data_IF_075090487354
#
_entry.id   IF_075090487354
#
_cell.length_a   1.000
_cell.length_b   1.000
_cell.length_c   1.000
_cell.angle_alpha   90.00
_cell.angle_beta   90.00
_cell.angle_gamma   90.00
#
_symmetry.space_group_name_H-M   'P 1'
#
loop_
_entity.id
_entity.type
_entity.pdbx_description
1 polymer ?
#
# COMPACT_ATOMS: atom_id res chain seq x y z
N UNK A 1 -25.05 -55.94 -46.66
CA UNK A 1 -25.95 -55.39 -45.99
C UNK A 1 -25.32 -55.21 -44.58
N UNK A 2 -23.70 -54.28 -44.47
CA UNK A 2 -23.01 -54.23 -43.25
C UNK A 2 -22.61 -52.51 -43.00
N UNK A 3 -23.30 -51.50 -43.12
CA UNK A 3 -23.02 -50.20 -43.46
C UNK A 3 -23.31 -49.51 -42.48
N UNK A 4 -24.01 -49.34 -41.44
CA UNK A 4 -24.73 -49.01 -40.31
C UNK A 4 -23.77 -48.33 -38.92
N UNK A 5 -22.83 -49.23 -39.09
CA UNK A 5 -21.53 -49.23 -37.69
C UNK A 5 -21.10 -48.11 -37.63
N UNK A 6 -20.03 -47.73 -39.02
CA UNK A 6 -18.97 -46.75 -38.55
C UNK A 6 -19.10 -45.39 -39.03
N UNK A 7 -20.74 -45.28 -38.67
CA UNK A 7 -20.94 -43.33 -39.22
C UNK A 7 -21.00 -43.15 -37.76
N UNK A 8 -21.48 -44.12 -36.62
CA UNK A 8 -22.06 -42.90 -35.40
C UNK A 8 -20.65 -43.06 -34.36
N UNK A 9 -19.50 -43.50 -34.76
CA UNK A 9 -18.10 -43.43 -34.21
C UNK A 9 -17.28 -42.21 -34.38
N UNK A 10 -17.62 -41.31 -35.57
CA UNK A 10 -16.94 -40.83 -35.73
C UNK A 10 -17.59 -39.37 -35.67
N UNK A 11 -19.04 -38.83 -35.42
CA UNK A 11 -19.47 -37.86 -34.86
C UNK A 11 -19.02 -37.52 -33.18
N UNK A 12 -18.93 -38.59 -32.31
CA UNK A 12 -18.48 -38.94 -31.00
C UNK A 12 -16.99 -37.78 -30.95
N UNK A 13 -16.17 -37.88 -32.10
CA UNK A 13 -14.34 -38.16 -31.72
C UNK A 13 -14.52 -36.18 -31.99
N UNK A 14 -15.59 -35.87 -33.02
CA UNK A 14 -15.85 -34.74 -33.33
C UNK A 14 -16.18 -33.45 -32.35
N UNK A 15 -17.38 -33.99 -31.67
CA UNK A 15 -17.63 -33.04 -30.43
C UNK A 15 -16.18 -33.23 -29.03
N UNK A 16 -15.84 -33.31 -29.04
CA UNK A 16 -14.59 -33.48 -27.88
C UNK A 16 -13.34 -32.73 -28.83
N UNK A 17 -13.45 -32.59 -29.54
CA UNK A 17 -12.51 -31.34 -29.65
C UNK A 17 -12.45 -29.80 -30.04
N UNK A 18 -13.81 -29.90 -29.74
CA UNK A 18 -14.43 -28.20 -30.01
C UNK A 18 -14.78 -27.71 -28.13
N UNK A 19 -14.80 -28.91 -27.47
CA UNK A 19 -14.31 -28.48 -26.28
C UNK A 19 -13.24 -28.41 -25.39
N UNK A 20 -12.21 -27.78 -25.95
CA UNK A 20 -10.90 -27.53 -25.37
C UNK A 20 -10.57 -26.47 -25.94
N UNK A 21 -10.86 -25.56 -26.82
CA UNK A 21 -10.65 -24.49 -27.40
C UNK A 21 -11.25 -23.40 -26.52
N UNK A 22 -11.99 -23.38 -25.52
CA UNK A 22 -12.70 -22.44 -24.61
C UNK A 22 -11.73 -22.41 -23.41
N UNK A 23 -11.12 -21.24 -23.46
CA UNK A 23 -10.12 -20.14 -21.83
C UNK A 23 -9.32 -21.26 -20.80
N UNK A 24 -8.13 -20.90 -21.72
CA UNK A 24 -6.90 -20.54 -21.10
C UNK A 24 -7.30 -18.92 -20.98
N UNK A 25 -8.20 -18.86 -20.31
CA UNK A 25 -8.27 -17.67 -19.42
C UNK A 25 -7.62 -18.03 -18.62
N UNK A 26 -6.02 -18.03 -18.56
CA UNK A 26 -5.60 -17.96 -16.88
C UNK A 26 -5.96 -16.88 -16.88
N UNK A 27 -7.16 -16.92 -15.91
CA UNK A 27 -7.20 -16.09 -14.54
C UNK A 27 -6.68 -16.56 -13.69
N UNK A 28 -5.27 -16.37 -13.66
CA UNK A 28 -4.63 -16.30 -11.99
C UNK A 28 -4.97 -15.25 -11.25
N UNK A 29 -5.30 -16.15 -10.00
CA UNK A 29 -6.19 -15.53 -8.91
C UNK A 29 -5.52 -13.94 -9.02
N UNK A 30 -6.23 -12.98 -9.32
CA UNK A 30 -5.61 -11.76 -8.82
C UNK A 30 -4.70 -11.58 -7.69
N UNK A 31 -3.47 -11.30 -7.28
CA UNK A 31 -2.64 -11.13 -6.08
C UNK A 31 -3.73 -10.42 -4.88
N UNK A 32 -3.88 -10.77 -3.48
CA UNK A 32 -4.31 -9.81 -2.76
C UNK A 32 -3.78 -8.36 -2.92
N UNK A 33 -4.65 -7.23 -2.82
CA UNK A 33 -4.58 -5.62 -2.79
C UNK A 33 -3.56 -5.28 -1.89
N UNK A 34 -3.45 -6.27 -0.41
CA UNK A 34 -2.10 -4.94 0.17
C UNK A 34 -0.81 -6.24 -0.97
N UNK A 35 -0.96 -7.09 -1.37
CA UNK A 35 0.50 -7.73 -1.70
C UNK A 35 0.72 -7.04 -3.16
N UNK A 36 -0.12 -5.79 -3.57
CA UNK A 36 0.08 -5.19 -4.92
C UNK A 36 0.62 -4.05 -4.13
N UNK A 37 0.50 -3.65 -2.99
CA UNK A 37 0.90 -1.95 -2.87
C UNK A 37 2.56 -2.21 -1.68
N UNK A 38 2.74 -3.81 -1.25
CA UNK A 38 3.64 -4.26 -0.58
C UNK A 38 5.01 -3.58 -0.85
N UNK A 39 5.93 -2.84 -0.06
CA UNK A 39 7.68 -2.49 -0.32
C UNK A 39 8.12 -1.04 0.07
N UNK A 40 8.99 -1.13 -0.05
CA UNK A 40 9.69 0.28 0.16
C UNK A 40 9.80 1.09 -1.17
N UNK A 41 9.16 2.57 -0.79
CA UNK A 41 8.91 3.93 -1.81
C UNK A 41 9.90 4.44 -1.34
N UNK A 42 10.52 4.70 -2.19
CA UNK A 42 11.55 5.81 -1.88
C UNK A 42 11.33 7.28 -3.37
N UNK A 43 11.45 8.41 -2.42
CA UNK A 43 11.26 9.57 -2.80
C UNK A 43 10.96 10.56 -1.98
N UNK A 44 10.39 12.05 -2.50
CA UNK A 44 10.05 12.96 -2.05
C UNK A 44 9.14 13.06 -1.04
N UNK A 45 9.69 13.83 0.46
CA UNK A 45 8.78 14.15 1.67
C UNK A 45 8.79 15.61 1.66
N UNK A 46 7.45 16.06 1.88
CA UNK A 46 7.27 17.27 2.26
C UNK A 46 6.92 17.52 3.69
N UNK A 47 7.38 18.53 4.39
CA UNK A 47 6.65 18.53 5.72
C UNK A 47 6.34 20.10 6.36
N UNK A 48 5.46 20.42 6.02
CA UNK A 48 4.78 20.98 6.78
C UNK A 48 4.38 21.73 8.45
N UNK A 49 4.66 22.78 8.72
CA UNK A 49 4.36 22.91 10.59
C UNK A 49 3.80 24.33 10.39
N UNK A 50 2.69 24.38 10.66
CA UNK A 50 2.00 26.04 10.78
C UNK A 50 2.08 26.83 9.51
N UNK A 51 1.87 25.87 8.57
CA UNK A 51 1.92 26.09 6.87
C UNK A 51 3.37 26.21 6.35
N UNK A 52 3.84 26.53 6.72
CA UNK A 52 5.22 26.55 6.64
C UNK A 52 6.24 25.76 6.24
N UNK A 53 6.62 25.57 5.10
CA UNK A 53 7.46 24.35 4.61
C UNK A 53 8.98 24.00 5.85
N UNK A 54 9.38 23.08 6.28
CA UNK A 54 10.40 22.76 7.65
C UNK A 54 11.04 21.69 7.20
N UNK A 55 10.57 20.91 5.89
CA UNK A 55 11.80 19.72 5.15
C UNK A 55 11.10 19.84 4.20
N UNK A 56 11.98 19.41 3.60
CA UNK A 56 11.74 18.78 2.08
C UNK A 56 13.23 17.90 1.60
N UNK A 57 12.79 16.58 2.03
CA UNK A 57 14.04 15.55 1.51
C UNK A 57 13.22 14.55 1.23
N UNK A 58 14.60 13.36 0.07
CA UNK A 58 14.73 12.26 -0.23
C UNK A 58 14.16 11.43 0.92
N UNK A 59 12.97 10.94 1.26
CA UNK A 59 12.98 9.68 2.33
C UNK A 59 12.55 8.14 1.51
N UNK A 60 12.68 7.09 2.71
CA UNK A 60 12.08 5.49 2.46
C UNK A 60 10.91 5.72 3.09
N UNK A 61 9.92 4.64 2.94
CA UNK A 61 8.56 4.92 3.25
C UNK A 61 8.46 2.83 3.31
N UNK A 62 8.16 2.25 4.34
CA UNK A 62 7.86 1.07 4.19
C UNK A 62 6.55 0.23 4.12
N UNK A 63 5.89 0.02 3.36
CA UNK A 63 4.48 -0.56 3.00
C UNK A 63 4.68 -2.43 3.68
N UNK A 64 4.20 -2.91 4.70
CA UNK A 64 4.18 -4.21 4.38
C UNK A 64 2.75 -4.39 4.79
N UNK A 65 2.66 -5.76 3.89
CA UNK A 65 0.91 -6.36 4.43
C UNK A 65 0.75 -6.89 5.64
N UNK A 66 -0.30 -6.56 5.79
CA UNK A 66 -0.46 -7.10 7.44
C UNK A 66 -1.58 -8.49 6.90
N UNK A 67 -3.09 -8.23 5.99
CA UNK A 67 -3.56 -8.69 5.72
C UNK A 67 -3.94 -8.78 4.11
N UNK A 68 -5.10 -9.47 3.93
CA UNK A 68 -5.23 -9.24 2.37
C UNK A 68 -5.44 -8.04 1.77
N UNK A 69 -6.43 -7.02 2.56
CA UNK A 69 -6.94 -5.93 2.81
C UNK A 69 -5.98 -4.61 3.57
N UNK A 70 -5.30 -4.61 4.03
CA UNK A 70 -4.71 -4.02 5.04
C UNK A 70 -2.83 -3.90 5.06
N UNK A 71 -2.74 -2.88 5.38
CA UNK A 71 -1.04 -2.54 5.45
C UNK A 71 -0.80 -1.70 6.53
N UNK A 72 0.71 -2.16 6.75
CA UNK A 72 1.26 -1.31 7.80
C UNK A 72 2.36 0.39 6.74
N UNK A 73 2.32 1.03 7.43
CA UNK A 73 3.34 1.99 6.81
C UNK A 73 4.28 2.37 8.04
N UNK A 74 5.17 1.84 7.17
CA UNK A 74 6.80 2.71 8.34
C UNK A 74 7.32 4.19 8.06
N UNK A 75 6.93 5.16 8.79
CA UNK A 75 7.56 6.53 8.73
C UNK A 75 8.60 6.75 8.76
N UNK A 76 10.05 7.27 8.18
CA UNK A 76 11.18 7.26 8.13
C UNK A 76 11.40 8.34 9.25
N UNK A 77 12.69 7.86 9.59
CA UNK A 77 12.87 9.00 10.87
C UNK A 77 13.12 10.36 9.97
N UNK A 78 12.56 11.47 11.23
CA UNK A 78 12.62 12.87 10.84
C UNK A 78 13.36 13.82 12.11
N UNK A 79 14.20 15.03 11.39
CA UNK A 79 14.74 15.69 12.30
C UNK A 79 14.56 17.28 12.21
N UNK A 80 14.26 17.80 12.93
CA UNK A 80 14.74 19.66 13.03
C UNK A 80 15.56 19.98 14.11
N UNK A 81 16.52 20.70 13.41
CA UNK A 81 17.76 21.40 14.43
C UNK A 81 17.61 20.19 15.88
N UNK A 82 17.35 20.18 16.93
CA UNK A 82 18.14 19.69 18.09
C UNK A 82 16.80 18.14 17.83
N UNK A 83 15.52 18.62 17.50
CA UNK A 83 14.35 17.65 17.62
C UNK A 83 14.25 16.88 17.07
N UNK A 84 14.73 15.40 16.62
CA UNK A 84 14.23 14.05 16.23
C UNK A 84 12.91 13.17 16.23
N UNK A 85 12.35 12.88 15.95
CA UNK A 85 11.22 12.32 15.80
C UNK A 85 11.54 11.18 15.14
N UNK A 86 11.61 9.61 15.83
CA UNK A 86 12.13 8.57 15.66
C UNK A 86 11.04 7.86 14.49
N UNK A 87 11.78 7.00 13.39
CA UNK A 87 10.84 6.34 12.28
C UNK A 87 9.69 5.56 13.48
N UNK A 88 8.35 5.92 13.10
CA UNK A 88 7.32 4.71 13.71
C UNK A 88 6.88 4.57 12.53
N UNK A 89 6.00 3.35 13.23
CA UNK A 89 4.82 2.68 12.37
C UNK A 89 3.15 2.85 12.37
N UNK A 90 2.47 3.20 11.46
CA UNK A 90 1.17 3.67 11.06
C UNK A 90 0.49 2.30 10.83
N UNK A 91 -0.36 1.34 12.28
CA UNK A 91 -0.71 -0.19 11.66
C UNK A 91 -2.29 -0.21 11.00
N UNK A 92 -2.14 -1.14 10.44
CA UNK A 92 -3.66 -1.54 9.89
C UNK A 92 -4.14 -0.44 9.07
N UNK A 93 -3.71 0.34 8.32
CA UNK A 93 -4.14 1.01 7.29
C UNK A 93 -5.28 0.17 5.73
N UNK A 94 -6.59 0.23 6.37
CA UNK A 94 -7.52 -0.32 5.44
C UNK A 94 -7.34 0.18 3.92
N UNK A 95 -7.01 -1.08 2.97
CA UNK A 95 -7.05 -0.52 1.39
C UNK A 95 -8.39 -1.09 0.99
N UNK A 96 -8.83 -0.34 -0.07
CA UNK A 96 -9.33 -0.61 -1.34
C UNK A 96 -9.12 0.00 -2.89
N UNK A 97 -9.57 -1.21 -3.38
CA UNK A 97 -9.15 -1.33 -5.17
C UNK A 97 -10.32 -0.88 -5.86
N UNK A 98 -10.65 -0.19 -6.81
CA UNK A 98 -11.39 0.96 -7.62
C UNK A 98 -10.47 0.62 -9.31
N UNK A 99 -10.50 -0.26 -9.92
CA UNK A 99 -10.25 -0.44 -11.33
C UNK A 99 -8.28 -0.65 -10.87
N UNK A 100 -7.66 0.00 -11.80
CA UNK A 100 -6.07 -0.25 -11.34
C UNK A 100 -5.71 0.60 -10.08
N UNK A 101 -6.71 1.50 -9.02
CA UNK A 101 -6.22 2.30 -8.23
C UNK A 101 -6.25 1.51 -6.85
N UNK A 102 -5.28 1.52 -5.79
CA UNK A 102 -5.23 1.01 -5.04
C UNK A 102 -5.67 2.08 -3.93
N UNK A 103 -6.35 2.71 -3.34
CA UNK A 103 -6.65 3.81 -2.15
C UNK A 103 -6.23 3.09 -0.51
N UNK A 104 -5.55 3.59 0.26
CA UNK A 104 -6.07 3.80 1.67
C UNK A 104 -6.04 4.79 2.53
N UNK A 105 -7.01 4.73 3.44
CA UNK A 105 -7.44 5.82 4.37
C UNK A 105 -7.72 5.45 6.08
N UNK A 106 -7.02 6.14 6.28
CA UNK A 106 -7.54 5.86 8.05
C UNK A 106 -7.66 6.94 8.83
N UNK A 107 -8.12 7.31 9.49
CA UNK A 107 -8.84 8.16 10.24
C UNK A 107 -7.61 8.88 11.54
N UNK A 108 -7.41 8.31 12.56
CA UNK A 108 -6.46 8.07 13.39
C UNK A 108 -6.03 7.01 13.70
N UNK A 109 -4.48 7.01 14.09
CA UNK A 109 -4.20 6.01 14.65
C UNK A 109 -2.82 7.04 15.89
N UNK A 110 -3.09 6.06 16.99
CA UNK A 110 -2.03 6.29 18.25
C UNK A 110 -1.09 5.64 18.96
N UNK A 111 0.07 5.84 18.76
CA UNK A 111 1.40 5.07 19.24
C UNK A 111 1.72 5.72 19.64
N UNK A 112 3.04 4.97 20.62
CA UNK A 112 4.21 5.36 21.53
C UNK A 112 5.60 5.06 20.60
N UNK A 113 6.60 5.76 20.74
CA UNK A 113 8.18 5.40 20.16
C UNK A 113 9.10 5.63 21.17
N UNK A 114 10.00 4.95 21.01
CA UNK A 114 11.47 5.47 22.29
C UNK A 114 12.37 6.46 21.26
N UNK A 115 12.05 7.69 21.62
CA UNK A 115 13.46 9.01 21.12
C UNK A 115 14.86 8.22 21.70
N UNK A 116 15.65 9.28 21.31
CA UNK A 116 17.31 9.18 20.96
C UNK A 116 17.89 8.72 22.89
N UNK A 117 16.79 9.20 23.99
CA UNK A 117 17.30 9.43 25.00
C UNK A 117 16.57 7.77 25.77
N UNK A 118 15.84 6.87 24.99
CA UNK A 118 15.27 6.02 25.51
C UNK A 118 14.11 6.43 25.96
N UNK A 119 13.20 7.36 26.51
CA UNK A 119 11.93 7.73 26.73
C UNK A 119 11.17 7.32 26.10
N UNK A 120 10.06 7.17 26.30
CA UNK A 120 8.35 6.97 25.42
C UNK A 120 7.74 8.30 24.95
N UNK A 121 7.71 8.35 23.95
CA UNK A 121 7.22 9.37 23.55
C UNK A 121 6.19 8.95 22.69
N UNK A 122 4.69 9.66 23.31
CA UNK A 122 3.33 9.05 22.18
C UNK A 122 3.19 9.88 21.14
N UNK A 123 2.68 9.37 19.77
CA UNK A 123 2.57 10.11 18.60
C UNK A 123 0.87 10.12 18.01
N UNK A 124 0.34 10.70 17.54
CA UNK A 124 -0.96 10.87 17.04
C UNK A 124 -0.99 10.86 15.64
N UNK A 125 -1.15 10.05 14.62
CA UNK A 125 -1.35 10.12 12.98
C UNK A 125 -2.97 10.42 12.52
N UNK A 126 -3.08 11.23 12.12
CA UNK A 126 -4.36 11.67 11.61
C UNK A 126 -4.52 11.96 10.09
N UNK A 127 -5.63 12.04 9.73
CA UNK A 127 -6.35 11.79 8.21
C UNK A 127 -5.05 11.34 7.05
N UNK A 128 -4.68 9.74 7.17
CA UNK A 128 -3.67 9.31 6.60
C UNK A 128 -4.83 9.12 5.12
N UNK A 129 -3.92 9.37 4.03
CA UNK A 129 -4.44 9.14 2.62
C UNK A 129 -3.47 8.77 1.76
N UNK A 130 -3.54 7.61 1.42
CA UNK A 130 -2.25 6.71 0.10
C UNK A 130 -3.07 6.51 -0.99
N UNK A 131 -2.63 6.69 -2.02
CA UNK A 131 -2.87 6.35 -3.35
C UNK A 131 -2.20 5.26 -3.96
N UNK A 132 -1.98 4.48 -3.91
CA UNK A 132 -1.27 3.79 -5.14
C UNK A 132 -1.57 3.94 -6.47
N UNK A 133 -0.55 3.60 -7.67
CA UNK A 133 -0.32 3.26 -9.07
C UNK A 133 0.25 2.37 -9.07
N UNK A 134 0.59 2.32 -10.47
CA UNK A 134 1.72 1.14 -10.91
C UNK A 134 3.12 1.40 -10.20
N UNK A 135 3.55 1.41 -9.60
CA UNK A 135 5.22 1.17 -8.84
C UNK A 135 5.31 2.50 -8.35
N UNK A 136 3.85 3.20 -8.19
CA UNK A 136 3.88 4.67 -7.20
C UNK A 136 2.88 5.28 -6.29
N UNK A 137 3.32 5.79 -4.87
CA UNK A 137 2.53 6.27 -3.95
C UNK A 137 2.58 7.80 -3.78
N UNK A 138 1.39 7.86 -3.61
CA UNK A 138 1.59 9.32 -3.32
C UNK A 138 0.86 9.10 -1.83
N UNK A 139 0.85 10.43 -0.49
CA UNK A 139 0.71 9.90 0.52
C UNK A 139 0.44 11.21 1.17
N UNK A 140 -0.56 11.18 1.61
CA UNK A 140 -0.54 12.78 3.61
C UNK A 140 -1.09 12.18 4.32
N UNK A 141 -0.76 12.60 5.49
CA UNK A 141 -0.67 12.65 6.70
C UNK A 141 -0.61 13.65 7.50
N UNK A 142 -1.23 14.05 8.95
CA UNK A 142 -0.82 14.61 10.07
C UNK A 142 -0.92 13.97 11.12
N UNK A 143 0.42 15.01 11.89
CA UNK A 143 1.56 14.09 12.82
C UNK A 143 1.10 14.87 13.79
N UNK A 144 0.93 14.60 15.09
CA UNK A 144 1.28 15.40 16.00
C UNK A 144 2.15 14.03 17.19
N UNK A 145 3.30 14.55 17.49
CA UNK A 145 4.23 14.16 18.62
C UNK A 145 4.99 14.53 19.81
N UNK A 146 4.55 13.77 21.14
CA UNK A 146 4.68 14.17 22.34
C UNK A 146 3.83 15.17 22.85
N UNK A 147 4.37 16.62 23.35
CA UNK A 147 3.94 18.08 24.04
C UNK A 147 3.54 18.44 22.52
N UNK A 148 4.58 18.13 21.91
CA UNK A 148 4.26 19.40 20.49
C UNK A 148 2.98 20.50 19.98
N UNK A 149 2.96 21.50 20.27
CA UNK A 149 1.77 22.66 20.16
C UNK A 149 1.37 22.73 18.90
N UNK A 150 1.87 22.25 17.88
CA UNK A 150 1.83 22.71 16.52
C UNK A 150 1.31 20.90 15.95
N UNK A 151 0.70 20.81 14.69
CA UNK A 151 0.53 20.10 13.84
C UNK A 151 1.14 19.87 12.88
N UNK A 152 2.40 18.74 12.72
CA UNK A 152 2.63 18.67 11.43
C UNK A 152 1.81 18.15 10.06
N UNK A 153 1.89 18.28 9.27
CA UNK A 153 1.83 17.67 7.42
C UNK A 153 2.29 17.62 6.72
N UNK A 154 2.28 16.07 6.45
CA UNK A 154 3.42 15.42 5.75
C UNK A 154 2.92 15.12 4.22
N UNK A 155 3.57 15.35 3.37
CA UNK A 155 3.12 15.06 1.84
C UNK A 155 3.93 14.30 1.99
N UNK A 156 3.84 13.01 0.71
CA UNK A 156 4.92 12.12 0.20
C UNK A 156 4.39 11.70 -1.15
N UNK A 157 5.62 11.55 -1.98
CA UNK A 157 5.52 10.95 -3.26
C UNK A 157 6.46 10.44 -3.93
N UNK A 158 6.70 8.76 -4.07
CA UNK A 158 7.55 7.89 -3.96
C UNK A 158 7.12 7.02 -5.10
N UNK A 159 8.70 6.21 -5.89
CA UNK A 159 9.18 4.87 -6.03
C UNK A 159 9.04 3.70 -5.76
N UNK A 160 8.55 2.77 -5.75
CA UNK A 160 8.64 1.29 -5.27
C UNK A 160 9.89 1.28 -5.89
N UNK A 161 10.55 0.59 -5.51
CA UNK A 161 12.36 0.08 -5.37
C UNK A 161 12.58 -1.38 -5.72
#
# INVERSE_FOLDING_TARGET
MKIKSLTIALIASLATVLGTSSCSSDDEPEAPVAAQVAGSYTGNEVIMVDNEESSNETKTYEITKVSDTSVDMTVPEWGMGMMTIPSFVVKNIPLAKSGNTITGKLASYSGTVKNAKGEEKAYVVSNVALIFGDKTVAGTYSLKYGNMPFLMTTTFTGTLK
#
